data_IF_045893687052
#
_entry.id   IF_045893687052
#
_cell.length_a   1.000
_cell.length_b   1.000
_cell.length_c   1.000
_cell.angle_alpha   90.00
_cell.angle_beta   90.00
_cell.angle_gamma   90.00
#
_symmetry.space_group_name_H-M   'P 1'
#
loop_
_entity.id
_entity.type
_entity.pdbx_description
1 polymer ?
#
# COMPACT_ATOMS: atom_id res chain seq x y z
N UNK A 1 -11.57 -9.27 16.75
CA UNK A 1 -11.11 -7.84 15.40
C UNK A 1 -10.20 -6.97 16.25
N UNK A 2 -9.03 -6.77 15.76
CA UNK A 2 -8.54 -5.25 15.57
C UNK A 2 -8.79 -4.60 15.06
N UNK A 3 -9.16 -2.93 15.88
CA UNK A 3 -9.13 -2.35 15.21
C UNK A 3 -8.12 -1.03 14.58
N UNK A 4 -8.12 -1.45 13.40
CA UNK A 4 -6.58 -0.78 12.97
C UNK A 4 -6.61 0.67 12.89
N UNK A 5 -6.06 1.11 13.77
CA UNK A 5 -6.10 2.91 13.70
C UNK A 5 -4.88 3.47 13.71
N UNK A 6 -4.43 2.94 12.10
CA UNK A 6 -3.22 3.96 11.85
C UNK A 6 -2.97 4.01 10.17
N UNK A 7 -2.56 4.77 9.78
CA UNK A 7 -2.31 5.09 7.87
C UNK A 7 -0.85 4.73 7.98
N UNK A 8 0.00 4.47 6.87
CA UNK A 8 1.58 4.06 6.30
C UNK A 8 1.58 5.04 4.77
N UNK A 9 2.82 5.56 5.28
CA UNK A 9 3.34 6.05 3.89
C UNK A 9 4.63 5.27 3.63
N UNK A 10 3.84 4.54 2.36
CA UNK A 10 5.29 3.00 1.66
C UNK A 10 6.74 4.55 1.26
N UNK A 11 7.69 3.82 1.27
CA UNK A 11 8.65 5.12 0.56
C UNK A 11 9.96 4.43 0.23
N UNK A 12 9.84 2.86 0.06
CA UNK A 12 10.61 2.43 -0.17
C UNK A 12 10.33 0.99 -1.45
N UNK A 13 11.12 0.45 -1.95
CA UNK A 13 10.93 -0.91 -2.42
C UNK A 13 11.20 -2.06 -1.57
N UNK A 14 10.75 -2.91 -1.49
CA UNK A 14 10.91 -4.49 -1.11
C UNK A 14 12.40 -4.81 -1.22
N UNK A 15 13.38 -5.69 -0.94
CA UNK A 15 14.73 -5.82 -1.36
C UNK A 15 14.59 -6.94 -2.74
N UNK A 16 13.77 -7.68 -2.69
CA UNK A 16 13.30 -8.78 -3.43
C UNK A 16 12.40 -8.48 -4.73
N UNK A 17 11.79 -7.47 -4.66
CA UNK A 17 11.25 -6.62 -6.31
C UNK A 17 12.49 -5.72 -6.42
N UNK A 18 13.91 -5.77 -6.09
CA UNK A 18 14.95 -4.63 -6.86
C UNK A 18 15.06 -5.66 -8.14
N UNK A 19 15.24 -6.84 -8.02
CA UNK A 19 15.69 -7.31 -9.29
C UNK A 19 15.01 -7.54 -10.54
N UNK A 20 13.37 -7.57 -10.01
CA UNK A 20 12.44 -7.23 -10.55
C UNK A 20 12.28 -5.93 -11.64
N UNK A 21 12.43 -4.69 -10.93
CA UNK A 21 12.84 -3.42 -11.65
C UNK A 21 13.38 -3.16 -12.94
N UNK A 22 14.17 -4.26 -13.02
CA UNK A 22 15.48 -4.49 -14.03
C UNK A 22 15.08 -5.12 -15.23
N UNK A 23 14.44 -6.04 -14.90
CA UNK A 23 13.38 -6.52 -16.55
C UNK A 23 12.02 -6.80 -16.57
N UNK A 24 11.42 -6.32 -17.13
CA UNK A 24 10.03 -6.60 -17.49
C UNK A 24 9.06 -8.07 -17.82
N UNK A 25 10.58 -8.76 -18.24
CA UNK A 25 10.12 -10.36 -18.44
C UNK A 25 10.02 -11.08 -17.08
N UNK A 26 10.61 -10.55 -15.81
CA UNK A 26 10.32 -11.01 -14.72
C UNK A 26 9.04 -11.53 -13.89
N UNK A 27 9.27 -12.35 -13.62
CA UNK A 27 7.91 -12.65 -13.18
C UNK A 27 7.30 -12.11 -11.83
N UNK A 28 7.84 -11.58 -11.34
CA UNK A 28 7.20 -10.44 -10.38
C UNK A 28 7.25 -8.67 -10.64
N UNK A 29 7.35 -8.38 -12.47
CA UNK A 29 7.42 -7.38 -12.51
C UNK A 29 6.27 -6.58 -12.31
N UNK A 30 4.55 -7.11 -12.43
CA UNK A 30 3.51 -6.55 -12.39
C UNK A 30 3.60 -6.35 -10.93
N UNK A 31 4.44 -6.92 -10.01
CA UNK A 31 3.95 -6.86 -8.76
C UNK A 31 4.83 -5.82 -8.02
N UNK A 32 6.17 -5.64 -8.97
CA UNK A 32 7.01 -4.13 -8.66
C UNK A 32 6.05 -3.03 -9.05
N UNK A 33 5.57 -3.26 -10.45
CA UNK A 33 4.68 -1.85 -10.43
C UNK A 33 3.65 -1.56 -9.81
N UNK A 34 3.01 -1.92 -9.13
CA UNK A 34 2.18 -1.83 -7.74
C UNK A 34 2.85 -1.68 -6.77
N UNK A 35 3.62 -2.04 -6.49
CA UNK A 35 4.80 -1.23 -4.96
C UNK A 35 5.25 0.17 -5.44
N UNK A 36 5.85 0.40 -7.16
CA UNK A 36 6.47 1.21 -7.26
C UNK A 36 4.98 2.61 -7.86
N UNK A 37 3.65 2.01 -7.89
CA UNK A 37 2.74 2.95 -7.73
C UNK A 37 2.36 3.67 -6.32
N UNK A 38 2.37 2.61 -5.48
CA UNK A 38 2.42 2.96 -4.26
C UNK A 38 2.95 4.15 -3.86
N UNK A 39 4.55 3.93 -3.85
CA UNK A 39 5.73 4.27 -3.46
C UNK A 39 5.64 6.12 -4.12
N UNK A 40 5.36 6.11 -5.55
CA UNK A 40 5.63 6.93 -6.44
C UNK A 40 4.00 7.93 -5.74
N UNK A 41 2.74 7.45 -5.53
CA UNK A 41 1.49 7.92 -4.63
C UNK A 41 1.94 9.02 -3.52
N UNK A 42 1.94 10.56 -3.79
CA UNK A 42 1.79 10.96 -2.58
C UNK A 42 0.30 11.21 -1.58
N UNK A 43 -0.07 10.07 -1.97
CA UNK A 43 -0.97 9.24 -0.41
C UNK A 43 -0.74 8.65 0.72
N UNK A 44 -1.43 8.58 1.65
CA UNK A 44 -1.51 8.06 2.83
C UNK A 44 -2.56 6.41 2.63
N UNK A 45 -1.92 5.38 3.11
CA UNK A 45 -2.39 4.25 2.99
C UNK A 45 -2.87 3.78 4.44
N UNK A 46 -4.54 3.36 4.58
CA UNK A 46 -4.86 2.63 5.42
C UNK A 46 -4.41 1.06 5.77
N UNK A 47 -4.16 0.77 6.49
CA UNK A 47 -3.40 -0.86 6.88
C UNK A 47 -4.59 -1.27 6.87
N UNK A 48 -4.63 -2.42 5.92
CA UNK A 48 -6.15 -3.59 5.78
C UNK A 48 -5.75 -4.68 6.79
N UNK A 49 -4.48 -5.49 7.12
CA UNK A 49 -4.72 -6.25 7.77
C UNK A 49 -3.66 -6.39 8.53
N UNK A 50 -2.82 -6.77 9.91
CA UNK A 50 -1.64 -6.83 10.46
C UNK A 50 -2.23 -9.23 10.66
N UNK A 51 -1.36 -9.30 9.75
CA UNK A 51 -1.50 -11.30 9.50
C UNK A 51 -1.19 -11.62 11.31
N UNK A 52 -0.64 -13.00 11.31
CA UNK A 52 -0.23 -13.82 12.45
C UNK A 52 1.00 -13.60 12.58
N UNK A 53 1.87 -13.15 11.51
CA UNK A 53 3.55 -12.62 12.29
C UNK A 53 3.70 -11.54 12.15
N UNK A 54 2.85 -10.73 12.44
CA UNK A 54 2.75 -9.17 12.90
C UNK A 54 3.06 -8.31 11.05
N UNK A 55 2.91 -9.19 10.24
CA UNK A 55 3.14 -8.15 8.83
C UNK A 55 2.47 -7.32 8.60
N UNK A 56 2.15 -6.32 7.62
CA UNK A 56 1.19 -5.25 7.38
C UNK A 56 0.89 -5.59 6.21
N UNK A 57 -0.37 -5.31 5.93
CA UNK A 57 -0.64 -5.76 4.33
C UNK A 57 -1.52 -4.09 4.03
N UNK A 58 -1.60 -3.80 2.88
CA UNK A 58 -2.07 -3.39 2.52
C UNK A 58 -2.93 -3.63 1.14
N UNK A 59 -4.32 -3.21 1.15
CA UNK A 59 -5.44 -2.52 -0.26
C UNK A 59 -5.20 -2.00 -0.68
N UNK A 60 -4.89 -2.06 -1.94
CA UNK A 60 -4.39 -0.71 -3.03
C UNK A 60 -5.65 -1.25 -4.53
N UNK A 61 -6.02 -0.47 -4.56
CA UNK A 61 -6.99 -0.18 -5.64
C UNK A 61 -6.72 0.86 -6.39
N UNK A 62 -6.80 0.74 -7.75
CA UNK A 62 -6.83 1.53 -8.66
C UNK A 62 -7.47 1.19 -10.10
N UNK A 63 -7.55 2.15 -11.51
CA UNK A 63 -7.82 2.23 -12.84
C UNK A 63 -6.65 1.45 -13.12
N UNK A 64 -6.62 0.07 -14.19
CA UNK A 64 -5.72 0.24 -15.03
C UNK A 64 -5.57 0.36 -16.74
N UNK A 65 -4.71 -0.08 -16.83
CA UNK A 65 -4.57 0.93 -18.25
C UNK A 65 -5.66 0.86 -19.67
N UNK A 66 -6.81 -0.47 -19.01
CA UNK A 66 -7.78 -0.42 -20.02
C UNK A 66 -9.10 0.46 -19.15
N UNK A 67 -8.36 1.01 -18.52
CA UNK A 67 -9.67 1.43 -17.95
C UNK A 67 -10.77 1.16 -16.54
N UNK A 68 -10.49 -0.58 -16.40
CA UNK A 68 -11.23 -1.32 -15.44
C UNK A 68 -10.45 -1.39 -13.93
N UNK A 69 -11.83 -1.54 -12.92
CA UNK A 69 -10.94 -1.47 -11.78
C UNK A 69 -10.61 -2.44 -11.54
N UNK A 70 -9.29 -2.79 -10.37
CA UNK A 70 -7.77 -3.51 -10.54
C UNK A 70 -7.56 -3.47 -8.87
N UNK A 71 -7.78 -4.55 -8.22
CA UNK A 71 -7.61 -4.79 -6.90
C UNK A 71 -6.42 -5.79 -6.43
N UNK A 72 -5.55 -5.21 -5.62
CA UNK A 72 -4.48 -5.85 -5.14
C UNK A 72 -4.42 -5.49 -3.36
N UNK A 73 -3.91 -6.91 -3.11
CA UNK A 73 -3.53 -6.77 -1.53
C UNK A 73 -1.98 -7.30 -1.79
N UNK A 74 -1.13 -6.29 -0.95
CA UNK A 74 0.34 -6.05 -1.05
C UNK A 74 0.75 -5.97 0.37
N UNK A 75 1.70 -7.08 0.75
CA UNK A 75 2.76 -7.04 1.99
C UNK A 75 3.67 -6.03 1.96
N UNK A 76 3.60 -4.94 3.11
CA UNK A 76 5.09 -4.15 3.26
C UNK A 76 5.59 -4.38 3.78
N UNK A 77 7.19 -4.77 3.80
CA UNK A 77 8.30 -5.33 4.59
C UNK A 77 8.89 -3.86 5.80
N UNK A 78 8.88 -4.27 6.97
CA UNK A 78 9.65 -3.28 8.18
C UNK A 78 10.46 -2.76 7.30
N UNK A 79 11.04 -1.17 7.51
CA UNK A 79 11.85 -0.06 7.28
C UNK A 79 11.40 0.23 5.78
N UNK A 80 10.39 -0.22 5.38
CA UNK A 80 10.31 0.40 3.51
C UNK A 80 8.76 0.98 3.64
N UNK A 81 8.23 1.72 4.97
CA UNK A 81 7.17 2.38 5.31
C UNK A 81 7.53 3.06 6.67
N UNK A 82 6.60 4.48 6.60
CA UNK A 82 6.51 5.27 8.18
C UNK A 82 5.10 5.22 8.31
N UNK A 83 4.79 5.03 9.66
CA UNK A 83 3.43 5.08 10.61
C UNK A 83 2.96 6.05 10.82
N UNK A 84 1.79 6.42 10.49
CA UNK A 84 1.30 7.75 10.22
C UNK A 84 0.00 7.43 11.39
N UNK A 85 0.05 7.44 12.65
CA UNK A 85 -1.04 7.60 13.51
C UNK A 85 -2.10 8.43 13.04
N UNK A 86 -3.31 7.97 12.86
CA UNK A 86 -4.53 9.26 13.10
C UNK A 86 -4.51 9.67 14.13
N UNK A 87 -5.27 10.86 14.02
CA UNK A 87 -5.79 11.76 14.87
C UNK A 87 -7.31 11.60 14.27
N UNK A 88 -8.52 10.91 15.46
CA UNK A 88 -9.24 11.21 15.52
C UNK A 88 -10.16 12.24 14.90
N UNK A 89 -10.18 12.11 13.20
CA UNK A 89 -11.02 13.67 12.88
C UNK A 89 -12.58 13.08 13.10
N UNK A 90 -13.22 14.01 13.76
CA UNK A 90 -14.78 14.24 14.09
C UNK A 90 -15.03 14.62 12.23
N UNK A 91 -15.55 14.27 11.66
CA UNK A 91 -16.44 14.79 10.35
C UNK A 91 -17.51 15.45 10.49
N UNK A 92 -17.65 16.24 9.84
CA UNK A 92 -18.90 17.22 9.80
C UNK A 92 -19.78 16.55 9.71
N UNK A 93 -21.35 16.03 10.07
CA UNK A 93 -22.11 15.32 9.65
C UNK A 93 -23.23 16.18 8.61
N UNK A 94 -22.94 17.74 8.21
CA UNK A 94 -23.45 18.26 7.33
C UNK A 94 -22.51 19.56 7.17
N UNK A 95 -22.28 20.05 5.91
CA UNK A 95 -22.19 21.32 5.78
C UNK A 95 -23.01 22.41 5.88
N UNK A 96 -22.91 23.44 7.02
CA UNK A 96 -24.07 24.30 7.12
C UNK A 96 -24.01 25.32 5.84
#
# INVERSE_FOLDING_TARGET
MIELDYLVQVTKLPSDLQSASEDVNHHLYDTYEIYQRVIDSNLLWRVWLIDEYDQVWLEVNFINSDGEAEFHTIMIDEGTYHKVDFDRYQALDKLE
#
